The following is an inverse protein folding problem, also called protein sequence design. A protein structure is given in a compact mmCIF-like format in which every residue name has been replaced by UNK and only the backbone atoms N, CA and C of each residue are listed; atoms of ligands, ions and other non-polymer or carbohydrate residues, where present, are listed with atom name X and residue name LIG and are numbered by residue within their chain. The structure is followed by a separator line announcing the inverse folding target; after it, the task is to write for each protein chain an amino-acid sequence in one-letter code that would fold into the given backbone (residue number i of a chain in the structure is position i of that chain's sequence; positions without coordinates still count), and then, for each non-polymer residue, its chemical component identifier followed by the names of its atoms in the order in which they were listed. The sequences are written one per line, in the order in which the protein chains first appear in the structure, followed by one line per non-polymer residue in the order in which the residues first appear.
data_IF_983083416316
#
_entry.id   IF_983083416316
#
_cell.length_a   1.000
_cell.length_b   1.000
_cell.length_c   1.000
_cell.angle_alpha   90.00
_cell.angle_beta   90.00
_cell.angle_gamma   90.00
#
_symmetry.space_group_name_H-M   'P 1'
#
loop_
_entity.id
_entity.type
_entity.pdbx_description
1 polymer ?
#
# COMPACT_ATOMS: atom_id res chain seq x y z
N UNK A 1 -17.19 -34.75 10.54
CA UNK A 1 -17.72 -33.76 9.90
C UNK A 1 -19.53 -33.32 10.27
N UNK A 2 -19.57 -31.94 9.76
CA UNK A 2 -21.25 -30.91 10.34
C UNK A 2 -22.33 -31.74 9.41
N UNK A 3 -21.53 -32.26 7.70
CA UNK A 3 -21.85 -32.31 6.67
C UNK A 3 -22.47 -33.72 6.83
N UNK A 4 -23.80 -34.78 6.95
CA UNK A 4 -23.70 -36.09 6.85
C UNK A 4 -23.69 -36.96 5.03
N UNK A 5 -23.80 -35.68 4.37
CA UNK A 5 -23.63 -36.34 2.99
C UNK A 5 -21.95 -35.68 2.34
N UNK A 6 -20.83 -35.12 3.40
CA UNK A 6 -19.59 -35.21 3.15
C UNK A 6 -18.63 -36.92 2.67
N UNK A 7 -17.67 -36.76 1.82
CA UNK A 7 -17.14 -37.97 1.60
C UNK A 7 -16.78 -38.32 3.17
N UNK A 8 -16.07 -39.65 3.22
CA UNK A 8 -15.59 -40.33 4.74
C UNK A 8 -14.10 -39.88 4.38
N UNK A 9 -13.47 -39.38 3.51
CA UNK A 9 -12.06 -38.85 3.10
C UNK A 9 -12.00 -38.29 1.88
N UNK A 10 -11.62 -37.02 1.74
CA UNK A 10 -10.73 -36.91 0.90
C UNK A 10 -9.69 -37.33 0.12
N UNK A 11 -9.49 -38.29 0.19
CA UNK A 11 -8.32 -39.04 -0.34
C UNK A 11 -9.23 -39.99 -1.04
N UNK A 12 -10.76 -40.04 -1.06
CA UNK A 12 -11.27 -40.81 -1.53
C UNK A 12 -12.08 -39.86 -2.99
N UNK A 13 -11.94 -38.38 -2.68
CA UNK A 13 -12.62 -37.80 -3.82
C UNK A 13 -12.20 -37.74 -4.78
N UNK A 14 -13.29 -37.82 -6.06
CA UNK A 14 -12.37 -37.58 -7.52
C UNK A 14 -11.81 -36.35 -7.46
N UNK A 15 -10.65 -36.13 -8.40
CA UNK A 15 -10.37 -34.40 -8.65
C UNK A 15 -10.87 -33.53 -9.38
N UNK A 16 -11.02 -32.66 -8.52
CA UNK A 16 -12.26 -31.24 -9.19
C UNK A 16 -12.09 -31.44 -11.04
N UNK A 17 -13.21 -31.54 -11.44
CA UNK A 17 -13.58 -31.25 -12.93
C UNK A 17 -13.76 -29.82 -12.84
N UNK A 18 -13.05 -29.03 -13.81
CA UNK A 18 -13.23 -27.34 -14.08
C UNK A 18 -14.28 -27.26 -14.61
N UNK A 19 -15.74 -26.42 -14.19
CA UNK A 19 -16.51 -25.80 -14.88
C UNK A 19 -16.43 -24.47 -15.59
N UNK A 20 -16.62 -24.16 -16.97
CA UNK A 20 -15.52 -23.58 -18.06
C UNK A 20 -16.37 -22.84 -17.97
N UNK A 21 -17.84 -22.61 -17.85
CA UNK A 21 -18.75 -21.91 -17.08
C UNK A 21 -18.79 -20.56 -16.45
N UNK A 22 -17.54 -20.49 -15.51
CA UNK A 22 -17.25 -20.15 -13.76
C UNK A 22 -16.15 -19.41 -14.42
N UNK A 23 -15.76 -19.35 -15.30
CA UNK A 23 -14.07 -18.50 -16.28
C UNK A 23 -14.48 -17.25 -16.28
N UNK A 24 -13.73 -16.27 -15.86
CA UNK A 24 -13.92 -15.00 -16.09
C UNK A 24 -13.13 -14.37 -16.37
N UNK A 25 -12.75 -14.30 -17.84
CA UNK A 25 -11.55 -13.64 -18.10
C UNK A 25 -11.37 -11.74 -17.73
N UNK A 26 -12.21 -11.55 -17.76
CA UNK A 26 -12.82 -10.11 -17.79
C UNK A 26 -12.02 -9.48 -16.13
N UNK A 27 -13.05 -10.84 -15.36
CA UNK A 27 -12.92 -10.31 -13.86
C UNK A 27 -10.79 -10.63 -13.17
N UNK A 28 -10.40 -11.90 -14.11
CA UNK A 28 -9.25 -12.28 -13.87
C UNK A 28 -8.30 -11.04 -14.57
N UNK A 29 -8.50 -10.21 -15.57
CA UNK A 29 -7.94 -9.45 -15.67
C UNK A 29 -7.95 -8.06 -15.06
N UNK A 30 -9.45 -7.86 -14.34
CA UNK A 30 -9.63 -6.56 -13.72
C UNK A 30 -9.04 -6.92 -11.85
N UNK A 31 -9.05 -7.91 -11.82
CA UNK A 31 -7.94 -8.64 -10.31
C UNK A 31 -7.04 -8.13 -10.53
N UNK A 32 -6.12 -8.26 -11.61
CA UNK A 32 -4.92 -8.25 -11.97
C UNK A 32 -4.33 -7.02 -12.41
N UNK A 33 -5.26 -6.04 -12.81
CA UNK A 33 -5.05 -4.47 -12.55
C UNK A 33 -5.06 -3.45 -11.36
N UNK A 34 -5.96 -4.49 -10.52
CA UNK A 34 -6.02 -4.18 -9.01
C UNK A 34 -4.89 -4.42 -8.03
N UNK A 35 -4.51 -5.96 -8.14
CA UNK A 35 -3.28 -6.25 -7.55
C UNK A 35 -1.96 -5.69 -8.12
N UNK A 36 -1.97 -5.17 -9.51
CA UNK A 36 -0.62 -4.04 -9.62
C UNK A 36 -0.74 -2.80 -9.40
N UNK A 37 -1.96 -2.01 -9.20
CA UNK A 37 -2.10 -1.06 -7.95
C UNK A 37 -1.65 -1.21 -6.55
N UNK A 38 -2.22 -2.10 -5.90
CA UNK A 38 -1.90 -2.56 -4.75
C UNK A 38 -0.14 -2.77 -4.08
N UNK A 39 0.35 -3.29 -5.40
CA UNK A 39 1.95 -3.73 -5.58
C UNK A 39 2.35 -1.98 -5.34
N UNK A 40 1.80 -1.20 -6.56
CA UNK A 40 2.70 0.12 -6.36
C UNK A 40 2.50 0.89 -4.97
N UNK A 41 0.75 0.77 -4.66
CA UNK A 41 0.98 1.28 -2.91
C UNK A 41 1.84 0.91 -2.10
N UNK A 42 2.28 -0.97 -1.73
CA UNK A 42 2.82 -1.02 -0.84
C UNK A 42 4.51 -0.22 -1.23
N UNK A 43 4.54 -0.42 -2.12
CA UNK A 43 5.94 0.13 -2.75
C UNK A 43 6.17 1.77 -2.26
N UNK A 44 5.31 2.85 -2.83
CA UNK A 44 5.04 4.04 -2.14
C UNK A 44 5.32 4.21 -0.51
N UNK A 45 4.38 3.39 0.01
CA UNK A 45 4.46 3.10 2.00
C UNK A 45 5.91 2.53 1.92
N UNK A 46 6.62 2.01 1.26
CA UNK A 46 7.59 1.22 1.83
C UNK A 46 8.78 2.33 1.50
N UNK A 47 8.88 2.94 0.71
CA UNK A 47 9.93 4.12 0.04
C UNK A 47 9.72 4.99 1.49
N UNK A 48 9.05 5.08 2.00
CA UNK A 48 8.86 6.51 3.42
C UNK A 48 8.14 5.52 4.82
N UNK A 49 8.45 4.17 4.74
CA UNK A 49 8.75 3.32 5.39
C UNK A 49 7.47 3.84 6.64
N UNK A 50 6.33 3.82 6.21
CA UNK A 50 4.99 3.85 7.01
C UNK A 50 4.40 2.44 6.63
N UNK A 51 4.47 1.55 8.03
CA UNK A 51 3.49 0.61 8.52
C UNK A 51 2.25 0.08 7.19
N UNK A 52 1.76 -1.11 7.17
CA UNK A 52 0.71 -0.98 6.52
C UNK A 52 -0.58 -0.54 7.94
N UNK A 53 -0.35 -0.73 9.02
CA UNK A 53 -1.70 -0.51 10.13
C UNK A 53 -1.53 0.66 10.67
N UNK A 54 -0.81 1.50 9.55
CA UNK A 54 -0.97 3.38 9.76
C UNK A 54 -1.73 3.03 8.91
N UNK A 55 -2.94 3.58 9.19
CA UNK A 55 -3.85 4.29 8.07
C UNK A 55 -3.50 5.50 7.15
N UNK A 56 -3.92 5.91 5.96
CA UNK A 56 -3.67 6.94 4.96
C UNK A 56 -5.18 7.28 4.77
N UNK A 57 -4.96 8.99 4.71
CA UNK A 57 -6.37 9.72 4.04
C UNK A 57 -6.69 8.99 2.49
N UNK A 58 -5.54 9.23 1.93
CA UNK A 58 -6.09 8.65 -0.10
C UNK A 58 -4.78 8.36 -0.44
N UNK A 59 -5.19 7.90 -1.16
CA UNK A 59 -4.27 7.20 -2.61
C UNK A 59 -4.64 7.87 -3.81
N UNK A 60 -4.37 8.33 -4.56
CA UNK A 60 -4.59 8.75 -5.77
C UNK A 60 -3.81 7.79 -7.10
N UNK A 61 -4.15 7.69 -7.89
CA UNK A 61 -4.76 6.55 -8.68
C UNK A 61 -4.39 7.11 -10.02
N UNK A 62 -3.13 7.47 -11.17
CA UNK A 62 -3.13 7.80 -12.41
C UNK A 62 -3.46 6.14 -12.90
N UNK A 63 -4.50 6.07 -14.16
CA UNK A 63 -4.49 4.79 -14.95
C UNK A 63 -3.84 5.22 -16.04
N UNK A 64 -3.37 3.53 -16.68
CA UNK A 64 -3.10 4.02 -18.63
C UNK A 64 -4.35 3.75 -19.31
N UNK A 65 -5.37 3.40 -19.08
CA UNK A 65 -6.77 3.67 -20.17
C UNK A 65 -7.97 4.14 -19.26
N UNK A 66 -9.07 4.36 -19.83
CA UNK A 66 -10.54 4.09 -19.43
C UNK A 66 -10.70 2.85 -18.42
N UNK A 67 -10.31 2.08 -19.42
CA UNK A 67 -10.80 0.19 -18.88
C UNK A 67 -10.04 -0.08 -17.57
N UNK A 68 -8.96 0.63 -17.32
CA UNK A 68 -8.09 0.26 -15.66
C UNK A 68 -8.93 1.08 -14.95
N UNK A 69 -9.21 2.39 -15.29
CA UNK A 69 -10.08 3.07 -14.17
C UNK A 69 -11.39 2.20 -13.63
N UNK A 70 -12.06 2.02 -14.62
CA UNK A 70 -13.33 1.08 -14.51
C UNK A 70 -13.21 0.13 -13.74
N UNK A 71 -12.23 -0.90 -14.11
CA UNK A 71 -11.52 -1.85 -13.19
C UNK A 71 -11.17 -1.87 -11.83
N UNK A 72 -10.69 -0.39 -11.12
CA UNK A 72 -9.95 0.29 -10.29
C UNK A 72 -11.28 0.27 -9.44
N UNK A 73 -11.93 1.47 -9.73
CA UNK A 73 -13.67 1.98 -9.51
C UNK A 73 -14.84 0.50 -9.27
N UNK A 74 -14.70 -0.27 -9.80
CA UNK A 74 -15.24 -1.47 -9.65
C UNK A 74 -14.78 -2.13 -8.39
N UNK A 75 -13.87 -2.72 -8.20
CA UNK A 75 -13.00 -3.36 -7.17
C UNK A 75 -11.97 -2.35 -6.38
N UNK A 76 -12.67 -0.90 -6.02
CA UNK A 76 -12.12 -0.08 -4.94
C UNK A 76 -11.74 -0.55 -3.38
N UNK A 77 -12.83 -1.38 -3.14
CA UNK A 77 -12.70 -2.01 -1.98
C UNK A 77 -11.69 -2.21 -1.43
N UNK A 78 -11.28 -3.38 -2.30
CA UNK A 78 -9.59 -4.44 -2.14
C UNK A 78 -8.59 -3.29 -2.31
N UNK A 79 -8.34 -2.46 -2.67
CA UNK A 79 -7.48 -1.56 -2.47
C UNK A 79 -7.25 -0.57 -1.42
N UNK A 80 -8.80 0.00 -1.31
CA UNK A 80 -8.36 0.44 0.34
C UNK A 80 -8.67 -0.69 1.63
N UNK A 81 -8.51 -1.93 1.38
CA UNK A 81 -8.57 -2.81 2.22
C UNK A 81 -6.85 -3.29 2.58
N UNK A 82 -6.48 -3.54 1.26
CA UNK A 82 -4.70 -4.24 0.90
C UNK A 82 -4.31 -3.37 1.65
N UNK A 83 -4.26 -1.99 1.46
CA UNK A 83 -3.36 -0.55 1.68
C UNK A 83 -4.01 0.02 3.09
N UNK A 84 -4.89 -0.39 3.85
CA UNK A 84 -5.67 0.53 4.85
C UNK A 84 -5.26 2.08 4.55
N UNK A 85 -6.31 2.52 3.68
CA UNK A 85 -6.25 3.66 3.06
C UNK A 85 -7.80 3.95 2.94
N UNK A 86 -8.11 5.43 3.33
CA UNK A 86 -9.82 5.58 3.43
C UNK A 86 -10.49 6.20 2.36
N UNK A 87 -9.89 6.76 1.03
CA UNK A 87 -10.63 6.36 -0.45
C UNK A 87 -9.56 6.38 -1.48
N UNK A 88 -9.97 6.21 -2.65
CA UNK A 88 -8.84 6.73 -3.81
C UNK A 88 -10.05 7.60 -4.35
N UNK A 89 -8.62 8.34 -4.88
CA UNK A 89 -8.91 9.73 -5.99
C UNK A 89 -8.26 9.20 -7.26
N UNK A 90 -8.95 9.53 -8.63
CA UNK A 90 -8.85 9.58 -9.43
C UNK A 90 -8.29 10.71 -9.94
N UNK A 91 -6.58 10.95 -10.45
CA UNK A 91 -6.33 12.11 -10.96
C UNK A 91 -4.87 11.52 -11.94
N UNK A 92 -4.85 12.05 -13.42
CA UNK A 92 -3.82 11.92 -14.02
C UNK A 92 -2.18 12.47 -14.49
N UNK A 93 -2.67 13.96 -13.96
CA UNK A 93 -1.35 14.74 -13.61
C UNK A 93 -0.96 14.33 -12.24
N UNK A 94 0.45 13.54 -12.65
CA UNK A 94 1.76 13.44 -11.61
C UNK A 94 2.05 13.95 -11.47
N UNK A 95 2.38 15.28 -12.17
CA UNK A 95 2.82 16.63 -11.62
C UNK A 95 2.34 17.53 -10.45
N UNK A 96 1.37 16.99 -10.08
CA UNK A 96 0.68 17.81 -9.15
C UNK A 96 1.21 16.86 -7.66
N UNK A 97 1.84 15.38 -7.84
CA UNK A 97 2.40 14.76 -6.66
C UNK A 97 3.91 14.85 -6.46
N UNK A 98 4.71 14.74 -7.92
CA UNK A 98 6.08 14.37 -8.19
C UNK A 98 6.57 15.64 -9.11
N UNK A 99 7.81 15.46 -9.02
CA UNK A 99 8.56 16.56 -9.89
C UNK A 99 9.17 15.72 -10.69
N UNK A 100 9.11 15.34 -11.85
CA UNK A 100 9.72 14.77 -13.08
C UNK A 100 11.14 15.10 -13.45
N UNK A 101 11.96 14.66 -13.96
CA UNK A 101 13.26 15.22 -14.56
C UNK A 101 13.49 14.41 -15.43
N UNK A 102 13.48 14.45 -16.90
CA UNK A 102 14.03 13.61 -17.60
C UNK A 102 16.02 13.89 -18.31
N UNK A 103 16.91 12.64 -18.05
CA UNK A 103 18.09 13.05 -18.13
C UNK A 103 18.57 11.68 -19.28
N UNK A 104 19.36 11.60 -20.28
CA UNK A 104 19.59 10.68 -20.69
C UNK A 104 20.54 9.95 -20.21
N UNK A 105 20.08 8.73 -21.28
CA UNK A 105 21.02 7.68 -20.30
C UNK A 105 22.30 7.81 -21.11
N UNK A 106 23.27 7.76 -20.27
CA UNK A 106 24.32 8.27 -20.86
C UNK A 106 25.19 6.86 -21.26
N UNK A 107 25.12 6.23 -20.47
CA UNK A 107 25.98 4.74 -20.84
C UNK A 107 25.59 4.39 -22.29
N UNK A 108 24.15 4.22 -22.81
CA UNK A 108 23.38 4.23 -24.55
C UNK A 108 23.96 5.04 -25.00
N UNK A 109 24.28 6.52 -24.28
CA UNK A 109 24.22 7.52 -25.55
C UNK A 109 25.32 7.75 -26.02
N UNK A 110 26.26 7.97 -24.92
CA UNK A 110 27.37 8.24 -25.00
C UNK A 110 28.11 7.63 -26.00
N UNK A 111 28.21 6.16 -26.70
CA UNK A 111 29.01 5.46 -27.78
C UNK A 111 28.38 6.04 -28.92
N UNK A 112 27.05 6.27 -29.00
CA UNK A 112 25.49 6.42 -29.76
C UNK A 112 26.50 7.99 -30.64
N UNK A 113 26.55 8.87 -29.61
CA UNK A 113 26.45 10.69 -30.29
C UNK A 113 27.62 11.04 -29.34
N UNK A 114 28.62 10.71 -28.79
CA UNK A 114 29.60 11.25 -28.15
C UNK A 114 29.76 12.56 -27.62
N UNK A 115 30.12 13.31 -27.92
CA UNK A 115 30.52 14.71 -27.38
C UNK A 115 28.39 15.86 -27.66
N UNK A 116 27.79 15.10 -28.35
CA UNK A 116 26.59 15.30 -28.29
C UNK A 116 25.31 15.28 -27.72
N UNK A 117 26.16 14.12 -26.36
CA UNK A 117 25.17 13.85 -25.73
C UNK A 117 24.80 14.99 -24.74
N UNK A 118 25.90 15.57 -24.94
CA UNK A 118 25.46 17.51 -23.37
C UNK A 118 24.11 18.27 -24.49
N UNK A 119 24.50 18.19 -25.85
CA UNK A 119 23.53 18.90 -26.39
C UNK A 119 21.63 17.86 -26.36
N UNK A 120 21.97 16.73 -26.40
CA UNK A 120 20.62 15.98 -25.96
C UNK A 120 20.40 16.59 -24.80
N UNK A 121 20.60 16.66 -23.25
CA UNK A 121 20.99 16.35 -22.38
C UNK A 121 20.33 17.76 -21.62
N UNK A 122 20.68 18.97 -22.62
CA UNK A 122 20.31 20.35 -22.53
C UNK A 122 19.22 20.58 -22.91
N UNK A 123 18.69 19.97 -24.25
CA UNK A 123 17.29 19.49 -24.98
C UNK A 123 16.61 18.95 -24.32
N UNK A 124 16.81 17.47 -23.25
CA UNK A 124 15.70 16.90 -22.19
C UNK A 124 15.51 17.51 -21.22
N UNK A 125 16.01 18.10 -21.01
CA UNK A 125 16.26 19.23 -19.10
C UNK A 125 14.93 20.38 -20.03
N UNK A 126 15.13 21.07 -21.10
CA UNK A 126 14.38 22.28 -21.56
C UNK A 126 12.69 21.89 -21.78
N UNK A 127 13.05 20.47 -22.25
CA UNK A 127 11.36 19.78 -23.05
C UNK A 127 10.24 19.29 -22.04
N UNK A 128 9.35 19.64 -22.00
CA UNK A 128 8.30 19.21 -21.17
C UNK A 128 8.45 17.81 -20.52
N UNK A 129 8.82 17.31 -19.47
CA UNK A 129 8.70 16.19 -18.92
C UNK A 129 7.21 15.58 -19.46
N UNK A 130 6.66 15.59 -19.13
CA UNK A 130 4.89 14.99 -19.22
C UNK A 130 4.87 14.99 -20.76
N UNK A 131 4.96 15.66 -21.51
CA UNK A 131 5.03 15.86 -23.28
C UNK A 131 5.51 14.28 -23.63
N UNK A 132 7.54 14.76 -23.07
CA UNK A 132 8.00 13.62 -22.91
C UNK A 132 8.06 11.95 -22.51
N UNK A 133 7.08 11.88 -21.67
CA UNK A 133 6.85 10.67 -21.01
C UNK A 133 5.69 10.40 -21.97
N UNK A 134 4.51 10.83 -21.98
CA UNK A 134 3.35 10.31 -22.67
C UNK A 134 3.81 10.31 -24.23
N UNK A 135 4.28 10.54 -25.46
CA UNK A 135 5.12 10.42 -26.57
C UNK A 135 5.92 8.91 -26.03
N UNK A 136 6.69 9.05 -25.20
CA UNK A 136 7.31 7.46 -24.91
C UNK A 136 6.29 6.37 -24.65
N UNK A 137 5.24 6.41 -23.74
CA UNK A 137 4.30 5.63 -23.52
C UNK A 137 3.18 5.37 -24.52
N UNK A 138 3.18 6.21 -25.63
CA UNK A 138 2.03 5.81 -26.98
C UNK A 138 3.10 4.98 -28.05
N UNK A 139 4.30 5.80 -28.27
CA UNK A 139 5.35 5.56 -29.74
C UNK A 139 6.84 4.70 -29.43
N UNK A 140 6.59 4.85 -27.61
CA UNK A 140 8.00 4.14 -27.26
C UNK A 140 8.92 5.04 -27.84
N UNK A 141 9.36 5.87 -28.56
CA UNK A 141 10.26 6.75 -28.64
C UNK A 141 9.65 8.41 -28.90
N UNK A 142 10.91 9.57 -28.62
CA UNK A 142 10.62 10.59 -28.68
C UNK A 142 11.43 11.13 -29.59
N UNK A 143 10.68 12.33 -30.38
CA UNK A 143 11.96 13.25 -31.17
C UNK A 143 12.14 14.62 -30.38
N UNK A 144 13.45 14.67 -30.20
CA UNK A 144 13.77 16.07 -29.35
C UNK A 144 14.69 16.68 -30.98
N UNK A 145 14.44 18.27 -30.78
CA UNK A 145 15.23 19.27 -31.39
C UNK A 145 16.21 19.59 -30.59
N UNK A 146 17.52 19.52 -31.28
CA UNK A 146 19.04 20.14 -30.70
C UNK A 146 19.09 22.06 -30.85
N UNK A 147 19.79 22.74 -30.42
CA UNK A 147 20.15 23.92 -30.19
C UNK A 147 20.91 23.88 -31.87
N UNK A 148 21.25 23.46 -32.17
CA UNK A 148 21.78 23.25 -33.96
C UNK A 148 20.59 22.65 -34.77
N UNK A 149 19.14 22.89 -34.22
CA UNK A 149 18.22 22.35 -35.36
C UNK A 149 17.99 20.90 -35.63
N UNK A 150 18.80 19.68 -35.62
CA UNK A 150 18.89 18.62 -35.80
C UNK A 150 17.84 17.84 -34.58
N UNK A 151 17.36 16.86 -35.47
CA UNK A 151 16.50 16.31 -34.55
C UNK A 151 17.09 14.91 -34.21
N UNK A 152 16.65 14.13 -32.84
CA UNK A 152 17.50 13.03 -32.92
C UNK A 152 15.81 12.44 -32.00
N UNK A 153 15.53 11.39 -32.52
CA UNK A 153 15.09 10.06 -32.12
C UNK A 153 15.46 9.61 -30.57
N UNK A 154 14.83 9.25 -29.77
CA UNK A 154 15.15 8.60 -28.76
C UNK A 154 14.46 7.25 -28.26
N UNK A 155 14.94 6.66 -28.14
CA UNK A 155 13.85 4.92 -27.56
C UNK A 155 13.92 5.22 -26.14
N UNK A 156 13.09 4.64 -25.75
CA UNK A 156 12.32 4.23 -24.11
C UNK A 156 13.86 4.37 -23.21
N UNK A 157 14.65 3.29 -23.77
CA UNK A 157 15.82 2.68 -22.37
C UNK A 157 17.16 4.19 -22.88
N UNK A 158 16.97 4.75 -23.97
CA UNK A 158 17.87 5.79 -24.34
C UNK A 158 17.35 7.19 -23.21
N UNK A 159 16.46 7.14 -22.31
CA UNK A 159 16.08 8.34 -21.45
C UNK A 159 16.01 7.88 -19.92
N UNK A 160 16.31 8.14 -18.87
CA UNK A 160 16.13 7.94 -17.66
C UNK A 160 15.25 9.17 -17.18
N UNK A 161 14.05 8.89 -16.84
CA UNK A 161 12.66 9.49 -16.08
C UNK A 161 13.13 8.90 -14.70
N UNK A 162 13.12 10.72 -13.98
CA UNK A 162 13.49 10.24 -12.43
C UNK A 162 11.97 11.18 -12.06
N UNK A 163 11.42 10.58 -10.91
CA UNK A 163 10.08 11.18 -9.94
C UNK A 163 10.57 11.10 -8.46
N UNK A 164 10.68 12.40 -8.46
CA UNK A 164 11.01 12.89 -6.77
C UNK A 164 9.62 13.15 -6.18
N UNK A 165 8.92 12.53 -5.02
CA UNK A 165 7.73 13.10 -4.83
C UNK A 165 7.92 13.72 -4.36
N UNK A 166 6.87 15.07 -4.34
CA UNK A 166 6.22 16.56 -3.77
C UNK A 166 6.15 16.22 -2.02
N UNK A 167 6.67 17.08 -1.29
CA UNK A 167 6.14 17.06 0.20
C UNK A 167 4.94 17.00 0.69
N UNK A 168 4.36 15.66 1.77
CA UNK A 168 3.56 15.21 1.86
C UNK A 168 2.85 14.22 0.98
N UNK A 169 3.96 13.64 0.10
CA UNK A 169 3.38 12.58 -1.07
C UNK A 169 4.50 11.26 -0.95
N UNK A 170 3.85 10.53 -1.66
CA UNK A 170 5.12 9.19 -1.90
C UNK A 170 4.23 8.28 -2.79
N UNK A 171 5.00 8.92 -3.78
CA UNK A 171 4.63 8.32 -5.07
C UNK A 171 5.57 7.32 -5.66
N UNK A 172 4.81 6.45 -6.81
CA UNK A 172 5.10 5.11 -7.24
C UNK A 172 5.32 5.18 -9.06
N UNK A 173 5.75 5.02 -9.87
CA UNK A 173 5.52 5.08 -11.59
C UNK A 173 5.75 3.76 -12.31
N UNK A 174 4.57 3.09 -12.83
CA UNK A 174 5.45 2.15 -13.84
C UNK A 174 4.60 2.03 -14.93
N UNK A 175 5.44 2.18 -16.08
CA UNK A 175 5.12 2.57 -17.21
C UNK A 175 4.01 3.65 -17.20
N UNK A 176 2.86 3.65 -17.98
CA UNK A 176 1.96 4.63 -18.07
C UNK A 176 0.89 4.95 -16.80
N UNK A 177 0.92 4.28 -15.19
CA UNK A 177 0.65 4.07 -14.38
C UNK A 177 1.20 4.84 -13.39
N UNK A 178 0.14 5.15 -12.26
CA UNK A 178 1.25 6.16 -10.74
C UNK A 178 0.00 5.46 -10.04
N UNK A 179 1.10 5.57 -8.16
CA UNK A 179 0.11 5.69 -7.57
C UNK A 179 0.84 7.21 -6.56
N UNK A 180 -0.07 7.96 -5.65
CA UNK A 180 0.55 8.82 -4.98
C UNK A 180 -0.30 8.46 -3.65
N UNK A 181 0.29 8.11 -2.54
CA UNK A 181 -0.10 8.21 -1.59
C UNK A 181 -0.06 9.24 -0.51
N UNK A 182 -0.92 10.43 0.13
CA UNK A 182 -0.95 11.41 0.90
C UNK A 182 -0.45 10.74 1.94
N UNK A 183 0.52 11.12 3.05
CA UNK A 183 1.88 10.37 3.66
C UNK A 183 1.12 11.65 5.15
N UNK A 184 -0.01 12.75 4.77
CA UNK A 184 -0.21 13.50 6.17
C UNK A 184 -0.90 12.74 7.18
N UNK A 185 -0.41 12.50 8.28
CA UNK A 185 -1.02 12.03 8.89
C UNK A 185 -2.22 12.88 10.16
N UNK A 186 -2.95 12.63 9.94
CA UNK A 186 -4.17 13.70 10.68
C UNK A 186 -4.09 13.10 11.90
N UNK A 187 -4.61 14.05 13.38
CA UNK A 187 -4.62 13.17 14.63
C UNK A 187 -5.54 11.58 15.01
N UNK A 188 -6.79 11.75 14.02
CA UNK A 188 -7.62 10.78 13.82
C UNK A 188 -6.68 9.49 13.04
N UNK A 189 -6.15 9.65 12.16
CA UNK A 189 -5.44 8.85 11.52
C UNK A 189 -4.24 8.09 12.48
N UNK A 190 -3.80 8.98 13.40
CA UNK A 190 -3.04 8.60 14.00
C UNK A 190 -3.25 7.86 15.34
N UNK A 191 -4.67 8.20 16.05
CA UNK A 191 -5.30 7.50 16.86
C UNK A 191 -5.51 6.05 16.23
N UNK A 192 -6.08 5.86 15.08
CA UNK A 192 -6.73 4.81 14.43
C UNK A 192 -5.74 3.64 14.07
N UNK A 193 -4.06 4.06 14.05
CA UNK A 193 -2.52 3.41 13.72
C UNK A 193 -2.39 3.10 15.06
N UNK A 194 -2.70 3.74 16.12
CA UNK A 194 -2.43 3.51 17.77
C UNK A 194 -2.97 2.50 17.63
N UNK A 195 -4.18 2.66 17.92
CA UNK A 195 -5.58 1.67 17.81
C UNK A 195 -4.74 -0.33 17.14
N UNK A 196 -4.82 0.35 15.95
CA UNK A 196 -3.93 -1.11 15.13
C UNK A 196 -2.73 -1.80 15.81
N UNK A 197 -1.79 -0.88 16.20
CA UNK A 197 -0.97 -1.46 16.81
C UNK A 197 -1.38 -2.07 17.89
N UNK A 198 -2.27 -1.24 19.23
CA UNK A 198 -2.18 -1.99 20.23
C UNK A 198 -3.12 -3.57 19.89
N UNK A 199 -4.00 -3.73 19.27
CA UNK A 199 -4.34 -4.73 18.38
C UNK A 199 -3.82 -6.20 18.35
N UNK A 200 -2.53 -5.59 17.44
CA UNK A 200 -1.58 -6.06 16.88
C UNK A 200 -0.66 -6.93 18.10
N UNK A 201 -0.23 -6.24 19.38
CA UNK A 201 0.38 -6.30 20.19
C UNK A 201 -0.29 -7.04 21.48
N UNK A 202 -1.84 -7.18 21.23
CA UNK A 202 -2.62 -7.78 22.66
C UNK A 202 -2.76 -9.30 21.69
N UNK A 203 -2.85 -9.52 20.20
CA UNK A 203 -2.50 -10.48 19.52
C UNK A 203 -1.72 -11.68 19.66
N UNK A 204 -0.36 -10.89 19.55
CA UNK A 204 0.86 -11.67 19.88
C UNK A 204 1.13 -11.62 21.09
N UNK A 205 0.22 -11.01 21.95
CA UNK A 205 0.56 -11.49 23.46
C UNK A 205 -0.31 -12.74 23.90
N UNK A 206 -1.67 -12.56 23.03
CA UNK A 206 -2.64 -14.02 23.24
C UNK A 206 -1.83 -14.83 22.96
N UNK A 207 -1.41 -15.40 21.97
CA UNK A 207 -0.13 -16.43 21.12
C UNK A 207 0.79 -16.74 22.37
N UNK A 208 1.76 -15.52 22.61
CA UNK A 208 2.51 -15.94 23.62
C UNK A 208 2.49 -16.71 24.76
N UNK A 209 1.20 -16.32 25.20
CA UNK A 209 0.33 -16.95 26.51
C UNK A 209 -0.61 -18.38 26.40
N UNK A 210 -0.25 -18.72 24.70
CA UNK A 210 -0.96 -20.34 23.95
C UNK A 210 -2.01 -20.09 24.42
N UNK A 211 -2.82 -19.05 24.39
CA UNK A 211 -4.32 -19.00 24.10
C UNK A 211 -5.19 -19.68 22.89
N UNK A 212 -6.09 -19.80 22.87
CA UNK A 212 -6.88 -20.56 21.06
C UNK A 212 -7.42 -18.90 21.08
N UNK A 213 -7.84 -19.35 19.25
CA UNK A 213 -8.39 -18.11 19.07
C UNK A 213 -9.70 -17.69 19.50
N UNK A 214 -10.63 -18.50 20.10
CA UNK A 214 -11.75 -18.09 20.42
C UNK A 214 -11.46 -17.28 21.93
N UNK A 215 -10.69 -17.80 22.65
CA UNK A 215 -10.54 -17.30 24.15
C UNK A 215 -10.66 -15.65 24.52
N UNK A 216 -11.68 -15.70 25.13
CA UNK A 216 -12.40 -14.35 25.93
C UNK A 216 -10.88 -13.82 26.98
N UNK A 217 -10.60 -12.43 26.94
CA UNK A 217 -9.51 -12.01 27.54
C UNK A 217 -9.92 -10.62 28.81
N UNK A 218 -9.99 -10.89 29.63
CA UNK A 218 -9.12 -9.76 30.66
C UNK A 218 -8.17 -8.70 30.12
N UNK A 219 -8.11 -7.79 29.66
CA UNK A 219 -7.05 -6.53 29.19
C UNK A 219 -6.68 -5.87 30.48
N UNK A 220 -5.32 -5.65 30.64
CA UNK A 220 -5.02 -4.82 31.22
C UNK A 220 -4.04 -3.32 30.19
N UNK A 221 -4.43 -2.09 30.25
CA UNK A 221 -3.27 -1.57 29.89
C UNK A 221 -3.28 -0.57 30.45
N UNK A 222 -1.54 0.44 30.77
CA UNK A 222 -1.34 1.07 31.07
C UNK A 222 -0.01 2.33 30.36
N UNK A 223 -0.34 3.39 29.49
CA UNK A 223 0.50 3.80 28.73
C UNK A 223 0.75 5.00 28.92
N UNK A 224 0.92 5.94 27.81
CA UNK A 224 1.05 7.32 27.70
C UNK A 224 -0.49 8.17 27.53
N UNK A 225 -0.98 9.10 27.41
CA UNK A 225 -2.12 9.94 27.86
C UNK A 225 -2.70 9.50 25.91
N UNK A 226 -1.57 9.56 24.74
CA UNK A 226 -2.40 9.62 23.48
C UNK A 226 -2.15 8.17 23.07
N UNK A 227 -2.27 7.16 24.03
CA UNK A 227 -1.84 5.37 23.94
C UNK A 227 -3.54 5.50 24.35
N UNK A 228 -4.04 5.94 25.67
CA UNK A 228 -5.34 5.65 26.27
C UNK A 228 -6.28 6.19 25.58
N UNK A 229 -5.66 7.44 24.80
CA UNK A 229 -6.97 8.44 23.79
C UNK A 229 -7.14 7.29 22.99
N UNK A 230 -6.18 7.08 22.40
CA UNK A 230 -6.41 5.84 20.79
C UNK A 230 -7.18 4.76 21.26
N UNK A 231 -6.98 4.18 22.51
CA UNK A 231 -7.91 3.24 22.99
C UNK A 231 -9.16 3.31 23.31
N UNK A 232 -9.49 4.61 24.42
CA UNK A 232 -10.90 5.15 24.36
C UNK A 232 -11.52 5.12 22.68
N UNK A 233 -11.04 6.08 22.18
CA UNK A 233 -11.46 6.43 21.22
C UNK A 233 -11.68 5.63 19.78
N UNK A 234 -11.29 4.17 20.18
CA UNK A 234 -10.82 2.69 18.65
C UNK A 234 -11.55 1.95 20.14
N UNK A 235 -12.30 1.99 21.33
CA UNK A 235 -12.83 0.93 22.63
C UNK A 235 -12.94 -0.38 21.64
N UNK A 236 -14.15 0.11 20.92
CA UNK A 236 -15.35 -1.03 20.42
C UNK A 236 -14.36 -2.03 19.70
N UNK A 237 -14.01 -1.72 18.51
CA UNK A 237 -12.79 -1.92 17.17
C UNK A 237 -11.81 -2.61 18.44
N UNK A 238 -10.94 -2.58 19.29
CA UNK A 238 -9.78 -3.08 19.83
C UNK A 238 -10.45 -4.11 21.09
N UNK A 239 -11.66 -4.11 21.41
CA UNK A 239 -12.22 -4.63 22.33
C UNK A 239 -13.08 -6.23 20.83
N UNK A 240 -13.21 -5.86 20.17
CA UNK A 240 -14.15 -6.36 19.11
C UNK A 240 -13.17 -7.47 18.99
N UNK A 241 -11.70 -6.95 18.02
CA UNK A 241 -11.02 -7.56 17.21
C UNK A 241 -10.21 -8.65 18.35
N UNK A 242 -9.88 -8.12 19.78
CA UNK A 242 -9.12 -8.86 20.43
C UNK A 242 -9.60 -9.63 21.80
N UNK A 243 -11.36 -10.14 21.40
CA UNK A 243 -12.51 -10.57 22.27
C UNK A 243 -11.87 -10.53 23.63
N UNK A 244 -11.69 -9.13 24.18
CA UNK A 244 -11.58 -8.22 25.30
C UNK A 244 -12.78 -8.25 26.28
N UNK A 245 -13.20 -8.80 27.15
CA UNK A 245 -14.53 -8.97 28.01
C UNK A 245 -14.44 -7.12 28.84
N UNK A 246 -13.30 -7.33 29.36
CA UNK A 246 -13.27 -5.95 30.31
C UNK A 246 -11.72 -5.70 30.32
N UNK A 247 -11.71 -4.22 30.25
CA UNK A 247 -10.33 -4.00 31.08
C UNK A 247 -10.37 -3.41 32.56
N UNK A 248 -9.06 -3.78 33.35
CA UNK A 248 -8.96 -3.62 34.52
C UNK A 248 -7.90 -2.73 34.42
N UNK A 249 -7.91 -1.59 35.81
CA UNK A 249 -6.83 -0.70 35.93
C UNK A 249 -5.67 -0.98 36.05
N UNK A 250 -5.65 -2.36 37.41
CA UNK A 250 -4.50 -3.15 37.44
C UNK A 250 -3.76 -4.22 37.34
N UNK A 251 -3.24 -5.10 37.05
CA UNK A 251 -2.94 -6.53 37.15
C UNK A 251 -3.48 -7.18 37.91
N UNK A 252 -4.42 -8.33 37.42
CA UNK A 252 -5.12 -9.09 38.40
C UNK A 252 -4.14 -10.74 38.18
N UNK A 253 -4.23 -11.14 39.24
CA UNK A 253 -3.11 -12.28 39.44
C UNK A 253 -3.41 -13.31 38.67
N UNK A 254 -2.28 -13.91 38.54
CA UNK A 254 -2.09 -14.91 37.08
C UNK A 254 -2.27 -14.08 35.87
N UNK A 255 -1.86 -13.12 35.62
CA UNK A 255 -2.50 -12.00 34.20
C UNK A 255 -0.93 -12.15 33.63
N UNK A 256 -0.87 -12.62 32.42
CA UNK A 256 -0.13 -12.41 32.02
C UNK A 256 0.63 -10.81 31.25
N UNK A 257 1.78 -10.35 31.78
CA UNK A 257 1.78 -8.85 31.50
C UNK A 257 3.16 -8.66 31.06
N UNK A 258 3.38 -7.57 29.83
CA UNK A 258 4.79 -7.39 29.15
C UNK A 258 4.59 -6.11 28.89
N UNK A 259 6.23 -5.68 28.80
CA UNK A 259 6.34 -4.31 28.52
C UNK A 259 6.39 -4.06 26.73
N UNK A 260 6.03 -2.89 26.07
CA UNK A 260 5.82 -3.04 24.46
C UNK A 260 6.01 -2.10 24.33
N UNK A 261 6.41 -1.37 22.93
CA UNK A 261 6.61 0.00 22.36
C UNK A 261 5.23 -0.19 21.14
N UNK A 262 4.28 0.50 21.34
CA UNK A 262 3.27 0.80 20.35
C UNK A 262 3.51 2.45 19.35
N UNK A 263 4.14 1.98 18.44
CA UNK A 263 4.25 2.93 17.82
C UNK A 263 5.76 4.30 18.45
N UNK A 264 6.01 3.69 19.33
CA UNK A 264 7.51 3.91 19.84
C UNK A 264 6.53 4.76 21.55
N UNK A 265 5.54 4.49 21.77
CA UNK A 265 4.78 5.22 23.04
C UNK A 265 5.28 4.00 23.79
N UNK A 266 5.63 3.81 24.88
CA UNK A 266 5.55 2.57 25.97
C UNK A 266 4.70 2.00 26.57
N UNK A 267 3.77 0.98 26.48
CA UNK A 267 3.00 0.66 26.86
C UNK A 267 3.15 -0.73 28.07
N UNK A 268 3.15 -0.61 29.35
CA UNK A 268 2.46 -2.17 29.88
C UNK A 268 1.05 -2.48 29.45
N UNK A 269 1.10 -3.89 28.87
CA UNK A 269 -0.22 -4.27 28.55
C UNK A 269 -0.35 -6.10 29.60
N UNK A 270 -1.49 -6.52 29.58
CA UNK A 270 -1.61 -7.67 30.47
C UNK A 270 -2.95 -8.38 29.93
N UNK A 271 -3.05 -9.45 29.49
CA UNK A 271 -4.05 -10.39 28.75
C UNK A 271 -4.32 -11.53 30.31
N UNK A 272 -5.52 -11.85 30.50
CA UNK A 272 -5.94 -12.69 31.15
C UNK A 272 -6.96 -13.72 30.37
N UNK A 273 -7.16 -15.04 30.33
CA UNK A 273 -8.35 -15.76 29.65
C UNK A 273 -9.43 -15.69 30.83
N UNK A 274 -10.35 -15.39 30.37
CA UNK A 274 -11.55 -15.83 31.05
C UNK A 274 -11.96 -16.95 30.73
N UNK A 275 -11.84 -17.85 32.25
CA UNK A 275 -12.66 -19.01 31.91
C UNK A 275 -14.10 -18.78 32.11
N UNK A 276 -14.79 -19.40 31.30
CA UNK A 276 -16.09 -19.77 32.03
C UNK A 276 -16.70 -20.45 32.75
#
# INVERSE_FOLDING_TARGET
SIDPEAPESVHLCDYPVPDRSLIDERLEWEMEVVRGFVELGRAARNRVKIKIRQPLSEIVIGTGSEAEREAVRKLEELILEELNIKRVVFDDDLTRYASVSVKPNFRLLGPKYGARVQSIARALSAADPVGIKRQLDSEGAVEIELEDGERVKLERNEIDMRFESLEGWSVEVEGNRFVALNTEITEELMLEGLARELVNKIQQMRKEADFNVADRIELYLSSTETVHKAFEVHREYIMGETLSVRVVDRPSEGMFVKKWKVNGHPAEIGVKQVKR
#
